data_IF_660221274135
#
_entry.id   IF_660221274135
#
_cell.length_a   1.000
_cell.length_b   1.000
_cell.length_c   1.000
_cell.angle_alpha   90.00
_cell.angle_beta   90.00
_cell.angle_gamma   90.00
#
_symmetry.space_group_name_H-M   'P 1'
#
loop_
_entity.id
_entity.type
_entity.pdbx_description
1 polymer ?
#
# COMPACT_ATOMS: atom_id res chain seq x y z
N UNK A 1 -10.67 3.38 19.94
CA UNK A 1 -11.11 3.28 18.39
C UNK A 1 -11.15 3.92 17.55
N UNK A 2 -11.50 5.26 18.63
CA UNK A 2 -11.26 6.43 17.63
C UNK A 2 -9.64 6.72 17.06
N UNK A 3 -8.77 6.12 18.06
CA UNK A 3 -7.29 6.36 17.56
C UNK A 3 -6.94 5.38 16.68
N UNK A 4 -8.01 4.03 16.27
CA UNK A 4 -7.38 3.46 14.75
C UNK A 4 -7.67 3.61 13.73
N UNK A 5 -8.92 4.15 13.75
CA UNK A 5 -10.13 4.82 12.64
C UNK A 5 -9.05 6.01 11.61
N UNK A 6 -8.88 6.70 12.87
CA UNK A 6 -7.81 7.88 12.18
C UNK A 6 -6.41 7.76 11.73
N UNK A 7 -5.71 6.86 12.38
CA UNK A 7 -4.48 6.08 11.92
C UNK A 7 -4.92 5.18 10.40
N UNK A 8 -5.86 5.12 10.24
CA UNK A 8 -6.06 3.75 9.11
C UNK A 8 -6.88 5.19 7.60
N UNK A 9 -7.08 6.53 8.43
CA UNK A 9 -7.35 7.30 7.47
C UNK A 9 -6.26 8.00 7.38
N UNK A 10 -4.97 7.96 8.34
CA UNK A 10 -3.49 9.07 7.83
C UNK A 10 -2.88 8.39 6.25
N UNK A 11 -3.48 6.72 6.76
CA UNK A 11 -2.12 5.66 6.10
C UNK A 11 -2.36 5.92 4.79
N UNK A 12 -3.75 5.93 4.63
CA UNK A 12 -4.75 6.05 3.56
C UNK A 12 -4.60 7.13 2.30
N UNK A 13 -4.52 8.38 3.38
CA UNK A 13 -4.37 9.66 2.53
C UNK A 13 -3.36 9.50 2.39
N UNK A 14 -1.86 9.32 3.07
CA UNK A 14 -0.65 9.70 2.76
C UNK A 14 -0.36 8.48 1.08
N UNK A 15 -0.76 7.31 1.10
CA UNK A 15 -0.60 6.34 0.37
C UNK A 15 -1.35 7.22 -0.96
N UNK A 16 -2.95 7.42 -1.06
CA UNK A 16 -3.24 7.79 -1.99
C UNK A 16 -2.14 9.44 -2.53
N UNK A 17 -1.87 9.82 -1.74
CA UNK A 17 -0.63 11.11 -2.15
C UNK A 17 0.26 10.75 -3.25
N UNK A 18 1.06 9.62 -2.92
CA UNK A 18 1.31 8.85 -3.85
C UNK A 18 1.39 8.04 -5.01
N UNK A 19 0.60 7.29 -4.96
CA UNK A 19 0.27 6.55 -5.81
C UNK A 19 -0.62 7.55 -6.83
N UNK A 20 -0.64 7.06 -8.25
CA UNK A 20 -1.58 7.53 -9.51
C UNK A 20 -2.91 6.54 -9.63
N UNK A 21 -4.14 7.12 -8.77
CA UNK A 21 -5.41 6.97 -9.48
C UNK A 21 -6.07 6.54 -8.05
N UNK A 22 -6.98 5.28 -8.06
CA UNK A 22 -7.45 4.42 -7.10
C UNK A 22 -7.40 2.56 -7.36
N UNK A 23 -6.65 2.60 -6.49
CA UNK A 23 -6.78 0.35 -7.01
C UNK A 23 -8.22 -0.14 -6.70
N UNK A 24 -8.75 -0.71 -7.36
CA UNK A 24 -9.84 -1.80 -6.93
C UNK A 24 -9.62 -3.15 -6.64
N UNK A 25 -8.13 -3.79 -6.82
CA UNK A 25 -8.06 -4.62 -5.93
C UNK A 25 -6.46 -4.38 -4.95
N UNK A 26 -6.54 -5.57 -4.05
CA UNK A 26 -5.32 -5.27 -3.17
C UNK A 26 -5.19 -6.80 -3.13
N UNK A 27 -3.61 -6.71 -2.55
CA UNK A 27 -3.08 -8.50 -2.77
C UNK A 27 -2.16 -8.36 -1.61
N UNK A 28 -2.20 -9.02 -1.04
CA UNK A 28 -1.22 -9.97 0.07
C UNK A 28 -0.08 -10.74 -0.28
N UNK A 29 0.88 -10.64 -0.18
CA UNK A 29 2.24 -11.76 -0.84
C UNK A 29 2.98 -12.13 0.32
N UNK A 30 1.94 -13.74 0.77
CA UNK A 30 2.64 -14.53 1.87
C UNK A 30 4.10 -15.02 1.34
N UNK A 31 4.43 -15.74 1.79
CA UNK A 31 5.88 -16.40 2.07
C UNK A 31 6.01 -17.65 0.71
N UNK A 32 7.04 -17.24 -0.25
CA UNK A 32 6.96 -17.94 -1.45
C UNK A 32 6.57 -17.23 -2.49
N UNK A 33 5.69 -16.23 -2.33
CA UNK A 33 5.25 -15.26 -3.20
C UNK A 33 5.67 -13.93 -3.88
N UNK A 34 7.30 -13.35 -3.26
CA UNK A 34 8.02 -12.74 -3.86
C UNK A 34 8.24 -12.33 -5.28
N UNK A 35 8.23 -13.44 -6.11
CA UNK A 35 8.76 -13.33 -7.51
C UNK A 35 7.62 -13.40 -8.40
N UNK A 36 6.11 -13.22 -8.06
CA UNK A 36 5.37 -12.29 -8.38
C UNK A 36 5.37 -10.62 -8.94
N UNK A 37 6.15 -10.48 -8.02
CA UNK A 37 6.36 -8.89 -7.89
C UNK A 37 7.37 -8.22 -9.33
N UNK A 38 7.91 -9.38 -9.73
CA UNK A 38 8.47 -8.93 -11.13
C UNK A 38 8.19 -9.07 -12.45
N UNK A 39 6.94 -9.13 -12.30
CA UNK A 39 5.59 -9.39 -13.32
C UNK A 39 4.58 -7.76 -13.40
N UNK A 40 4.62 -7.16 -12.42
CA UNK A 40 4.61 -5.94 -12.29
C UNK A 40 5.00 -4.64 -13.05
N UNK A 41 4.01 -4.28 -13.78
CA UNK A 41 4.30 -2.74 -14.16
C UNK A 41 3.97 -1.84 -13.87
N UNK A 42 4.62 -0.68 -13.93
CA UNK A 42 4.38 0.97 -13.77
C UNK A 42 4.47 0.71 -11.76
N UNK A 43 5.77 0.22 -11.12
CA UNK A 43 5.49 -0.20 -9.82
C UNK A 43 5.84 1.53 -9.33
N UNK A 44 5.16 1.55 -8.08
CA UNK A 44 5.31 2.61 -6.84
C UNK A 44 5.71 2.00 -5.98
N UNK A 45 7.25 1.71 -5.28
CA UNK A 45 7.22 1.12 -3.79
C UNK A 45 7.26 2.06 -2.86
N UNK A 46 6.82 1.84 -1.70
CA UNK A 46 7.06 2.77 -0.53
C UNK A 46 6.92 1.84 0.55
N UNK A 47 8.04 2.60 1.16
CA UNK A 47 8.82 1.59 2.19
C UNK A 47 7.69 1.38 3.48
N UNK A 48 7.24 0.46 4.03
CA UNK A 48 6.01 0.58 5.56
C UNK A 48 6.94 1.71 6.54
N UNK A 49 8.04 1.59 7.04
CA UNK A 49 8.65 2.62 7.75
C UNK A 49 8.12 4.55 7.29
N UNK A 50 7.75 4.83 5.94
CA UNK A 50 7.14 5.96 5.52
C UNK A 50 5.45 6.19 5.43
N UNK A 51 5.13 4.90 5.86
CA UNK A 51 3.53 5.15 6.39
C UNK A 51 2.85 5.35 7.81
N UNK A 52 2.36 6.65 8.30
CA UNK A 52 2.21 7.10 8.98
C UNK A 52 0.99 6.02 10.17
#
# INVERSE_FOLDING_TARGET
MEDLYKKVLEASEYIRSVIKGKPDVGIILGSGLGPLVNDITDVIEIDYRDIP
#
